data_IF_326804052937
#
_entry.id   IF_326804052937
#
_cell.length_a   1.000
_cell.length_b   1.000
_cell.length_c   1.000
_cell.angle_alpha   90.00
_cell.angle_beta   90.00
_cell.angle_gamma   90.00
#
_symmetry.space_group_name_H-M   'P 1'
#
loop_
_entity.id
_entity.type
_entity.pdbx_description
1 polymer ?
#
# COMPACT_ATOMS: atom_id res chain seq x y z
N UNK A 1 7.09 1.39 65.95
CA UNK A 1 8.05 0.07 66.47
C UNK A 1 8.26 -0.52 64.95
N UNK A 2 10.26 -0.19 65.30
CA UNK A 2 10.47 -1.20 64.72
C UNK A 2 10.60 -2.45 64.36
N UNK A 3 11.20 -3.25 63.25
CA UNK A 3 12.45 -2.49 62.82
C UNK A 3 12.56 -3.59 61.36
N UNK A 4 13.47 -3.99 60.21
CA UNK A 4 14.54 -2.96 59.99
C UNK A 4 15.52 -3.14 58.82
N UNK A 5 15.94 -1.48 57.93
CA UNK A 5 17.27 -1.96 57.41
C UNK A 5 18.02 -3.31 56.77
N UNK A 6 18.02 -3.48 55.75
CA UNK A 6 19.27 -3.21 55.21
C UNK A 6 20.35 -4.44 54.88
N UNK A 7 20.42 -5.18 53.87
CA UNK A 7 21.77 -6.32 54.09
C UNK A 7 22.02 -5.91 52.78
N UNK A 8 24.01 -5.21 52.88
CA UNK A 8 24.70 -4.52 51.83
C UNK A 8 25.88 -6.17 51.34
N UNK A 9 26.05 -6.31 50.04
CA UNK A 9 27.41 -6.65 49.34
C UNK A 9 27.44 -7.83 49.29
N UNK A 10 28.16 -8.60 48.71
CA UNK A 10 29.25 -9.35 48.40
C UNK A 10 29.54 -9.43 46.75
N UNK A 11 30.67 -8.12 46.48
CA UNK A 11 31.49 -8.74 45.58
C UNK A 11 32.99 -9.55 46.18
N UNK A 12 32.87 -10.33 45.65
CA UNK A 12 34.03 -11.51 45.69
C UNK A 12 35.00 -11.60 44.73
N UNK A 13 36.19 -11.10 44.65
CA UNK A 13 37.25 -10.68 43.49
C UNK A 13 37.91 -11.99 43.77
N UNK A 14 38.76 -12.79 42.52
CA UNK A 14 39.21 -13.61 42.80
C UNK A 14 40.27 -13.64 41.48
N UNK A 15 41.71 -13.00 41.43
CA UNK A 15 43.03 -12.58 40.75
C UNK A 15 43.28 -13.19 39.59
N UNK A 16 43.17 -12.73 38.36
CA UNK A 16 44.10 -13.26 37.58
C UNK A 16 45.64 -13.44 37.88
N UNK A 17 46.60 -14.12 37.41
CA UNK A 17 47.90 -13.50 37.32
C UNK A 17 48.09 -14.16 34.99
N UNK A 18 48.56 -13.36 34.12
CA UNK A 18 49.32 -13.60 33.14
C UNK A 18 49.60 -12.25 32.26
N UNK A 19 50.72 -11.83 33.13
CA UNK A 19 51.85 -10.72 32.40
C UNK A 19 52.62 -11.84 31.02
N UNK A 20 53.02 -11.09 29.78
CA UNK A 20 53.74 -10.00 29.91
C UNK A 20 53.33 -10.28 28.17
N UNK A 21 53.36 -9.24 27.07
CA UNK A 21 54.79 -8.09 26.88
C UNK A 21 54.10 -7.59 25.56
N UNK A 22 54.36 -6.13 25.78
CA UNK A 22 54.23 -4.90 25.08
C UNK A 22 54.75 -5.02 23.24
N UNK A 23 54.05 -5.21 22.12
CA UNK A 23 54.52 -4.47 21.00
C UNK A 23 53.72 -3.36 20.45
N UNK A 24 54.34 -2.19 20.56
CA UNK A 24 53.83 -1.09 19.73
C UNK A 24 53.56 -1.24 18.74
N UNK A 25 51.91 -0.93 18.18
CA UNK A 25 52.22 -0.79 17.05
C UNK A 25 50.25 0.33 17.39
N UNK A 26 50.99 1.44 16.72
CA UNK A 26 49.92 2.23 16.79
C UNK A 26 49.87 2.54 15.23
N UNK A 27 48.67 1.42 15.40
CA UNK A 27 47.05 1.39 14.44
C UNK A 27 46.65 2.65 14.05
N UNK A 28 46.74 3.66 13.46
CA UNK A 28 46.23 4.88 13.53
C UNK A 28 44.97 4.14 12.39
N UNK A 29 44.53 3.40 12.67
CA UNK A 29 43.00 3.11 11.75
C UNK A 29 42.18 3.79 12.18
N UNK A 30 41.83 4.43 11.21
CA UNK A 30 40.04 5.40 11.58
C UNK A 30 39.09 4.03 11.43
N UNK A 31 39.00 4.36 12.76
CA UNK A 31 37.46 3.72 13.23
C UNK A 31 36.27 3.48 11.99
N UNK A 32 36.38 2.41 11.78
CA UNK A 32 35.04 2.10 10.31
C UNK A 32 33.64 1.84 11.19
N UNK A 33 33.40 3.13 10.94
CA UNK A 33 31.58 3.48 11.54
C UNK A 33 30.49 2.00 10.74
N UNK A 34 30.79 0.79 11.00
CA UNK A 34 29.97 0.10 10.49
C UNK A 34 28.15 0.61 10.97
N UNK A 35 28.22 1.19 9.75
CA UNK A 35 26.11 1.71 9.85
C UNK A 35 25.90 0.57 9.37
N UNK A 36 24.61 0.03 10.59
CA UNK A 36 24.01 -1.17 10.50
C UNK A 36 23.22 -0.69 9.41
N UNK A 37 23.22 -0.87 7.95
CA UNK A 37 22.23 -0.43 6.92
C UNK A 37 20.67 -1.83 6.88
N UNK A 38 20.93 -3.01 8.33
CA UNK A 38 19.78 -3.82 8.37
C UNK A 38 18.44 -3.51 8.78
N UNK A 39 18.76 -1.83 9.28
CA UNK A 39 17.83 -1.70 10.73
C UNK A 39 16.68 -0.75 9.59
N UNK A 40 15.58 -0.63 9.85
CA UNK A 40 14.72 0.45 8.70
C UNK A 40 13.59 1.00 9.69
N UNK A 41 13.26 2.08 10.23
CA UNK A 41 12.41 2.89 11.15
C UNK A 41 10.91 2.57 10.98
N UNK A 42 9.81 2.29 10.71
CA UNK A 42 8.79 2.42 9.92
C UNK A 42 7.86 3.92 10.03
N UNK A 43 7.63 4.55 9.31
CA UNK A 43 6.81 5.22 9.67
C UNK A 43 5.18 5.57 9.86
N UNK A 44 5.03 4.78 10.11
CA UNK A 44 3.50 4.13 10.83
C UNK A 44 3.56 3.83 12.49
N UNK A 45 4.98 3.07 13.01
CA UNK A 45 4.18 2.47 14.38
C UNK A 45 5.63 3.42 15.23
N UNK A 46 7.12 4.32 13.80
CA UNK A 46 8.05 4.46 14.85
C UNK A 46 8.48 4.04 15.54
N UNK A 47 8.33 2.06 15.46
CA UNK A 47 9.47 1.27 15.51
C UNK A 47 10.45 1.06 14.63
N UNK A 48 12.07 1.25 14.67
CA UNK A 48 12.54 0.13 14.38
C UNK A 48 13.12 -0.89 14.24
N UNK A 49 12.87 -1.62 12.82
CA UNK A 49 12.96 -3.26 12.70
C UNK A 49 14.20 -3.84 11.84
N UNK A 50 14.52 -5.00 11.26
CA UNK A 50 15.07 -5.28 10.25
C UNK A 50 14.38 -4.87 8.79
N UNK A 51 15.18 -4.83 7.72
CA UNK A 51 15.30 -4.92 6.47
C UNK A 51 13.88 -5.68 6.36
N UNK A 52 13.99 -7.19 6.60
CA UNK A 52 13.23 -8.17 6.04
C UNK A 52 11.77 -7.62 6.66
N UNK A 53 11.33 -6.93 7.48
CA UNK A 53 10.04 -6.76 7.98
C UNK A 53 9.29 -5.94 6.88
N UNK A 54 10.12 -5.70 5.92
CA UNK A 54 9.17 -4.32 4.98
C UNK A 54 9.14 -5.24 3.61
N UNK A 55 8.19 -4.70 3.03
CA UNK A 55 7.97 -5.42 1.95
C UNK A 55 8.80 -4.20 0.48
N UNK A 56 9.40 -5.35 -0.50
CA UNK A 56 9.83 -4.41 -1.40
C UNK A 56 8.56 -3.42 -2.20
N UNK A 57 9.62 -1.95 -2.57
CA UNK A 57 8.65 -1.00 -2.89
C UNK A 57 9.96 -0.37 -3.87
N UNK A 58 9.46 -0.53 -5.53
CA UNK A 58 10.72 -0.64 -6.41
C UNK A 58 10.66 0.74 -7.00
N UNK A 59 10.00 1.65 -5.98
CA UNK A 59 10.07 3.83 -6.52
C UNK A 59 10.48 3.78 -4.96
N UNK A 60 10.62 3.53 -4.29
CA UNK A 60 11.31 3.79 -3.13
C UNK A 60 12.88 3.99 -3.46
N UNK A 61 13.80 4.69 -2.66
CA UNK A 61 14.95 4.68 -3.00
C UNK A 61 15.85 3.75 -2.42
N UNK A 62 15.30 3.06 -1.45
CA UNK A 62 15.79 1.70 -0.99
C UNK A 62 15.22 0.55 -1.16
N UNK A 63 14.50 0.98 -1.79
CA UNK A 63 13.62 -0.31 -2.68
C UNK A 63 12.65 -1.22 -1.51
N UNK A 64 12.41 -0.56 -0.52
CA UNK A 64 11.50 -1.02 0.33
C UNK A 64 10.34 -0.14 1.06
N UNK A 65 9.14 -0.65 1.36
CA UNK A 65 8.18 -0.20 2.01
C UNK A 65 8.75 1.25 3.10
N UNK A 66 7.77 2.52 3.04
CA UNK A 66 7.88 3.34 4.54
C UNK A 66 7.13 2.83 5.67
N UNK A 67 6.25 1.50 5.40
CA UNK A 67 5.54 1.09 6.48
C UNK A 67 5.94 -0.58 6.20
N UNK A 68 6.17 -1.15 8.00
CA UNK A 68 6.28 -2.29 8.56
C UNK A 68 5.44 -3.28 7.58
N UNK A 69 5.70 -4.71 7.37
CA UNK A 69 4.28 -5.70 6.96
C UNK A 69 3.37 -5.85 7.92
N UNK A 70 3.37 -5.33 9.63
CA UNK A 70 2.31 -5.45 10.42
C UNK A 70 1.39 -4.82 10.03
N UNK A 71 2.02 -2.96 9.86
CA UNK A 71 1.50 -1.64 10.18
C UNK A 71 0.41 -1.85 8.79
N UNK A 72 1.18 -2.81 7.78
CA UNK A 72 0.92 -2.87 6.24
C UNK A 72 -0.57 -3.47 6.25
N UNK A 73 -0.29 -4.59 6.68
CA UNK A 73 -1.60 -5.45 7.16
C UNK A 73 -2.44 -5.55 7.74
N UNK A 74 -2.44 -4.76 8.98
CA UNK A 74 -3.78 -4.22 9.48
C UNK A 74 -3.98 -2.86 8.85
N UNK A 75 -3.44 -1.66 8.00
CA UNK A 75 -4.28 -1.01 6.63
C UNK A 75 -4.87 -1.86 5.64
N UNK A 76 -4.28 -3.26 4.66
CA UNK A 76 -4.97 -4.36 4.42
C UNK A 76 -6.57 -4.51 4.95
N UNK A 77 -5.96 -5.22 5.90
CA UNK A 77 -7.53 -5.87 6.99
C UNK A 77 -8.64 -4.91 6.75
N UNK A 78 -8.23 -3.63 7.72
CA UNK A 78 -9.26 -2.58 7.71
C UNK A 78 -9.78 -2.28 6.32
N UNK A 79 -9.21 -1.88 4.85
CA UNK A 79 -9.05 -1.80 3.78
C UNK A 79 -10.25 -2.59 3.15
N UNK A 80 -9.83 -4.00 3.61
CA UNK A 80 -11.16 -5.36 3.53
C UNK A 80 -12.39 -4.82 4.13
N UNK A 81 -12.26 -5.01 5.12
CA UNK A 81 -13.48 -5.48 5.75
C UNK A 81 -14.42 -3.84 5.56
N UNK A 82 -13.46 -2.83 5.06
CA UNK A 82 -14.54 -1.79 5.01
C UNK A 82 -15.03 -1.78 3.37
N UNK A 83 -14.05 -2.15 2.27
CA UNK A 83 -14.65 -2.04 0.92
C UNK A 83 -15.33 -3.26 0.23
N UNK A 84 -15.10 -4.43 1.40
CA UNK A 84 -15.65 -5.59 0.49
C UNK A 84 -17.12 -5.84 0.33
N UNK A 85 -17.86 -5.41 1.82
CA UNK A 85 -19.14 -5.26 2.02
C UNK A 85 -19.85 -3.81 1.60
N UNK A 86 -19.45 -2.73 0.79
CA UNK A 86 -19.36 -2.25 0.57
C UNK A 86 -19.46 -2.19 -1.07
N UNK A 87 -18.93 -2.97 -1.62
CA UNK A 87 -18.96 -3.42 -3.29
C UNK A 87 -19.70 -3.81 -3.50
N UNK A 88 -20.32 -5.11 -2.27
CA UNK A 88 -21.16 -6.29 -2.33
C UNK A 88 -22.74 -5.35 -2.42
N UNK A 89 -22.69 -4.17 -1.44
CA UNK A 89 -23.97 -3.66 -1.49
C UNK A 89 -24.15 -2.80 -2.61
N UNK A 90 -23.05 -2.80 -3.18
CA UNK A 90 -23.12 -1.33 -4.05
C UNK A 90 -23.32 -2.73 -5.25
N UNK A 91 -23.23 -3.19 -5.68
CA UNK A 91 -23.37 -4.81 -7.01
C UNK A 91 -24.64 -5.33 -6.43
N UNK A 92 -25.10 -5.01 -5.16
CA UNK A 92 -26.73 -5.84 -4.97
C UNK A 92 -27.83 -4.76 -5.70
N UNK A 93 -27.63 -3.32 -5.35
CA UNK A 93 -28.30 -2.53 -5.75
C UNK A 93 -28.24 -1.92 -7.22
N UNK A 94 -26.84 -2.11 -7.49
CA UNK A 94 -26.95 -1.70 -8.87
C UNK A 94 -26.65 -2.83 -10.07
N UNK A 95 -27.63 -3.89 -9.88
CA UNK A 95 -27.71 -4.99 -10.42
C UNK A 95 -27.54 -5.24 -11.67
N UNK A 96 -28.53 -3.90 -12.54
CA UNK A 96 -29.08 -3.80 -13.66
C UNK A 96 -27.83 -2.78 -14.61
N UNK A 97 -27.23 -1.79 -13.75
CA UNK A 97 -26.53 -0.86 -14.77
C UNK A 97 -25.38 -1.84 -14.71
N UNK A 98 -25.12 -2.46 -13.62
CA UNK A 98 -23.53 -3.40 -13.89
C UNK A 98 -23.91 -4.53 -14.97
N UNK A 99 -25.51 -5.20 -14.91
CA UNK A 99 -25.42 -6.14 -16.06
C UNK A 99 -25.35 -5.50 -17.86
N UNK A 100 -26.16 -4.00 -17.27
CA UNK A 100 -26.24 -3.41 -19.38
C UNK A 100 -24.54 -2.73 -19.53
N UNK A 101 -23.87 -2.85 -18.33
CA UNK A 101 -22.72 -2.53 -19.18
C UNK A 101 -21.71 -4.33 -18.97
N UNK A 102 -22.18 -5.01 -18.90
CA UNK A 102 -21.50 -6.12 -19.45
C UNK A 102 -21.94 -6.71 -20.57
N UNK A 103 -23.32 -6.42 -20.86
CA UNK A 103 -23.57 -6.79 -22.33
C UNK A 103 -22.96 -6.31 -23.10
N UNK A 104 -22.98 -4.90 -22.85
CA UNK A 104 -22.48 -3.47 -23.78
C UNK A 104 -20.82 -4.14 -23.83
N UNK A 105 -20.19 -4.12 -23.56
CA UNK A 105 -18.61 -4.76 -22.99
C UNK A 105 -18.67 -5.75 -24.12
N UNK A 106 -19.41 -6.21 -24.05
CA UNK A 106 -19.33 -8.40 -24.64
C UNK A 106 -19.97 -7.58 -26.18
N UNK A 107 -20.80 -7.26 -26.58
CA UNK A 107 -21.18 -6.78 -27.94
C UNK A 107 -20.06 -5.82 -28.55
N UNK A 108 -19.36 -4.89 -28.33
CA UNK A 108 -18.56 -4.15 -28.65
C UNK A 108 -16.95 -5.19 -28.53
N UNK A 109 -16.56 -6.24 -27.84
CA UNK A 109 -15.51 -7.06 -27.57
C UNK A 109 -15.60 -7.86 -28.88
N UNK A 110 -16.95 -8.48 -29.16
CA UNK A 110 -17.23 -9.38 -30.52
C UNK A 110 -17.75 -8.61 -31.65
N UNK A 111 -17.35 -6.90 -31.60
CA UNK A 111 -18.17 -6.57 -32.95
C UNK A 111 -19.62 -6.23 -33.27
N UNK A 112 -20.16 -6.93 -32.55
CA UNK A 112 -21.31 -6.97 -32.82
C UNK A 112 -21.86 -5.91 -32.51
N UNK A 113 -21.43 -4.52 -32.09
CA UNK A 113 -21.36 -3.02 -31.68
C UNK A 113 -20.47 -2.41 -32.08
N UNK A 114 -20.37 -1.58 -32.70
CA UNK A 114 -19.38 -0.48 -33.47
C UNK A 114 -19.26 0.72 -31.74
N UNK A 115 -17.95 0.62 -31.51
CA UNK A 115 -17.32 1.92 -30.56
C UNK A 115 -17.48 2.95 -31.38
N UNK A 116 -17.39 3.99 -31.39
CA UNK A 116 -17.20 5.20 -32.64
C UNK A 116 -16.01 5.92 -32.00
N UNK A 117 -15.40 6.16 -32.88
CA UNK A 117 -13.95 7.32 -32.37
C UNK A 117 -13.93 8.75 -32.05
N UNK A 118 -15.28 9.00 -31.81
CA UNK A 118 -16.12 10.72 -31.19
C UNK A 118 -16.76 10.51 -30.24
N UNK A 119 -16.71 11.51 -29.76
CA UNK A 119 -18.00 11.73 -28.47
C UNK A 119 -19.50 11.96 -29.15
N UNK A 120 -20.61 12.09 -28.97
CA UNK A 120 -21.91 12.57 -29.44
C UNK A 120 -21.77 13.80 -28.82
N UNK A 121 -21.57 13.94 -27.50
CA UNK A 121 -22.21 15.14 -26.92
C UNK A 121 -21.16 16.14 -27.35
N UNK A 122 -20.17 16.08 -27.94
CA UNK A 122 -18.68 17.35 -28.09
C UNK A 122 -17.80 16.90 -29.47
N UNK A 123 -18.27 16.07 -29.98
CA UNK A 123 -17.97 15.85 -31.21
C UNK A 123 -15.90 15.18 -31.36
N UNK A 124 -15.21 15.56 -30.64
CA UNK A 124 -14.00 15.40 -30.64
C UNK A 124 -13.64 14.05 -30.68
N UNK A 125 -12.74 13.60 -31.20
CA UNK A 125 -11.92 12.37 -31.15
C UNK A 125 -11.46 12.27 -30.10
N UNK A 126 -12.03 10.99 -29.36
CA UNK A 126 -11.96 10.04 -28.49
C UNK A 126 -12.20 8.53 -28.57
N UNK A 127 -12.15 7.96 -27.18
CA UNK A 127 -12.33 6.53 -26.83
C UNK A 127 -13.47 6.72 -26.18
N UNK A 128 -14.96 7.11 -26.51
CA UNK A 128 -15.97 7.30 -25.99
C UNK A 128 -16.41 6.29 -24.92
N UNK A 129 -16.78 5.92 -23.46
CA UNK A 129 -17.99 5.61 -22.76
C UNK A 129 -18.96 5.32 -23.69
N UNK A 130 -20.25 4.10 -23.17
CA UNK A 130 -21.38 4.18 -22.99
C UNK A 130 -21.75 5.22 -21.92
N UNK A 131 -22.64 5.64 -22.24
CA UNK A 131 -23.47 5.89 -21.14
C UNK A 131 -24.93 5.49 -21.73
N UNK A 132 -25.93 4.91 -20.45
CA UNK A 132 -26.58 4.48 -20.31
C UNK A 132 -28.36 4.71 -20.83
N UNK A 133 -29.07 5.62 -20.71
CA UNK A 133 -30.31 6.40 -20.85
C UNK A 133 -31.39 5.40 -19.91
N UNK A 134 -31.73 4.52 -20.50
CA UNK A 134 -32.16 3.45 -20.59
C UNK A 134 -31.84 2.24 -20.00
N UNK A 135 -31.23 2.05 -18.49
CA UNK A 135 -30.32 0.43 -18.12
C UNK A 135 -31.62 -1.11 -18.66
N UNK A 136 -32.29 -0.86 -19.50
CA UNK A 136 -33.26 -1.70 -20.00
C UNK A 136 -33.15 -1.96 -20.83
N UNK A 137 -32.61 -1.21 -21.62
CA UNK A 137 -31.93 -1.27 -23.12
C UNK A 137 -30.62 -1.10 -23.36
N UNK A 138 -29.95 -2.41 -23.01
CA UNK A 138 -28.29 -2.61 -22.39
C UNK A 138 -27.49 -2.30 -23.64
N UNK A 139 -27.60 -2.52 -25.02
CA UNK A 139 -26.87 -2.07 -26.40
C UNK A 139 -27.39 -0.92 -26.71
N UNK A 140 -28.47 0.36 -26.18
CA UNK A 140 -28.65 1.64 -26.89
C UNK A 140 -27.81 2.44 -25.71
N UNK A 141 -26.65 2.94 -26.34
CA UNK A 141 -26.25 3.82 -25.50
C UNK A 141 -25.29 5.00 -26.35
N UNK A 142 -25.59 6.21 -25.81
CA UNK A 142 -24.56 7.31 -26.26
C UNK A 142 -23.11 7.51 -25.91
N UNK A 143 -22.41 7.55 -27.11
CA UNK A 143 -21.06 7.62 -26.52
C UNK A 143 -20.46 8.53 -26.38
N UNK A 144 -20.45 8.73 -25.24
CA UNK A 144 -19.75 10.09 -24.80
C UNK A 144 -18.58 9.85 -23.97
N UNK A 145 -17.32 10.84 -24.05
CA UNK A 145 -16.36 11.05 -23.50
C UNK A 145 -16.53 11.55 -21.99
N UNK A 146 -15.42 11.17 -21.34
CA UNK A 146 -15.50 11.22 -20.10
C UNK A 146 -16.13 12.39 -19.51
N UNK A 147 -15.70 13.71 -19.47
CA UNK A 147 -15.96 14.76 -19.40
C UNK A 147 -17.80 15.15 -19.37
N UNK A 148 -18.08 14.88 -21.11
CA UNK A 148 -19.40 14.57 -21.29
C UNK A 148 -20.53 13.99 -20.41
N UNK A 149 -19.82 12.74 -20.36
CA UNK A 149 -20.67 11.68 -19.09
C UNK A 149 -20.61 11.81 -17.90
N UNK A 150 -19.84 13.07 -17.60
CA UNK A 150 -20.10 13.18 -16.26
C UNK A 150 -21.01 14.47 -15.86
N UNK A 151 -20.44 15.58 -17.00
CA UNK A 151 -21.66 16.44 -16.58
C UNK A 151 -22.81 16.27 -16.80
N UNK A 152 -23.43 14.85 -17.57
CA UNK A 152 -24.75 14.62 -17.68
C UNK A 152 -25.15 14.08 -16.61
N UNK A 153 -24.59 13.25 -15.57
CA UNK A 153 -24.87 13.22 -14.12
C UNK A 153 -24.57 14.42 -12.94
N UNK A 154 -24.57 15.63 -13.36
CA UNK A 154 -24.48 16.72 -12.55
C UNK A 154 -25.38 17.78 -12.31
N UNK A 155 -26.39 16.83 -13.32
CA UNK A 155 -27.62 17.65 -13.51
C UNK A 155 -28.71 16.98 -12.77
#
# INVERSE_FOLDING_TARGET
>A
MKAAQNIQTNISNTKAPGHFLVLSSVHTGRGAFFKDDTMKTCSKCQISKPLDRYSKHTTSKDGLSYWCKDCFNGYLRRRYHTRVPQRQIYRKANRYKLYANLLLHRAVKRGKLIRPNKCDGCQNTCKPDGHHPDYSRPLEVEWLCKPCHLNLHRN
#
